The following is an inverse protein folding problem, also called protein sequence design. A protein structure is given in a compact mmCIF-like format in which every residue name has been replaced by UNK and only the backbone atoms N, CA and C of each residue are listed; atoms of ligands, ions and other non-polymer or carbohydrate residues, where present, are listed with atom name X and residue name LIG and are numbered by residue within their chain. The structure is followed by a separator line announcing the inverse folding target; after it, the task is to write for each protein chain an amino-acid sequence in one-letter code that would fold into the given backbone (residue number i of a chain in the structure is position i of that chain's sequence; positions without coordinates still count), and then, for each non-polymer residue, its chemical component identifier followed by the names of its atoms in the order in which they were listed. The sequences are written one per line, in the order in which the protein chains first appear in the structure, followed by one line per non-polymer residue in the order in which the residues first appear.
data_IF_881095635819
#
_entry.id   IF_881095635819
#
_cell.length_a   1.000
_cell.length_b   1.000
_cell.length_c   1.000
_cell.angle_alpha   90.00
_cell.angle_beta   90.00
_cell.angle_gamma   90.00
#
_symmetry.space_group_name_H-M   'P 1'
#
loop_
_entity.id
_entity.type
_entity.pdbx_description
1 polymer ?
#
# COMPACT_ATOMS: atom_id res chain seq x y z
N UNK A 1 -13.70 10.33 -4.19
CA UNK A 1 -13.00 10.34 -5.43
C UNK A 1 -11.11 9.70 -4.58
N UNK A 2 -10.31 8.93 -5.65
CA UNK A 2 -9.34 8.35 -4.95
C UNK A 2 -8.21 9.24 -5.29
N UNK A 3 -7.03 9.83 -4.61
CA UNK A 3 -6.73 10.76 -4.68
C UNK A 3 -4.98 10.12 -4.14
N UNK A 4 -3.86 9.38 -4.92
CA UNK A 4 -2.48 8.78 -3.83
C UNK A 4 -1.74 10.16 -3.19
N UNK A 5 -1.48 9.65 -2.05
CA UNK A 5 -0.71 10.75 -1.59
C UNK A 5 0.61 11.35 -2.14
N UNK A 6 1.48 9.83 -2.80
CA UNK A 6 2.42 10.50 -3.50
C UNK A 6 2.52 11.72 -4.20
N UNK A 7 1.51 11.12 -5.08
CA UNK A 7 0.89 12.28 -6.46
C UNK A 7 0.55 13.60 -6.04
N UNK A 8 0.13 13.62 -4.67
CA UNK A 8 -0.03 15.34 -4.25
C UNK A 8 0.84 16.07 -3.65
N UNK A 9 1.90 15.04 -3.24
CA UNK A 9 2.98 15.44 -2.89
C UNK A 9 4.15 15.81 -3.74
N UNK A 10 3.75 16.18 -4.88
CA UNK A 10 4.17 17.15 -6.42
C UNK A 10 4.00 18.43 -6.25
N UNK A 11 2.78 18.15 -6.04
CA UNK A 11 2.11 19.87 -6.24
C UNK A 11 2.26 20.75 -5.06
N UNK A 12 2.55 19.97 -3.84
CA UNK A 12 2.59 21.15 -2.92
C UNK A 12 3.06 20.19 -1.37
N UNK A 13 3.91 20.97 -0.64
CA UNK A 13 4.82 20.62 0.15
C UNK A 13 3.58 20.15 1.56
N UNK A 14 3.98 18.98 2.08
CA UNK A 14 2.97 17.92 2.90
C UNK A 14 4.12 17.23 4.16
N UNK A 15 3.73 18.24 5.34
CA UNK A 15 4.72 17.77 6.22
C UNK A 15 3.57 17.14 7.83
N UNK A 16 2.43 17.29 7.63
CA UNK A 16 1.42 17.16 7.69
C UNK A 16 1.58 14.99 8.35
N UNK A 17 0.87 14.81 9.39
CA UNK A 17 0.38 13.76 9.48
C UNK A 17 -0.82 12.84 8.37
N UNK A 18 -1.23 11.59 8.11
CA UNK A 18 -2.43 11.70 7.08
C UNK A 18 -3.73 11.66 8.25
N UNK A 19 -3.59 11.75 9.30
CA UNK A 19 -5.38 12.38 10.18
C UNK A 19 -5.18 13.78 9.51
N UNK A 20 -3.78 14.49 10.30
CA UNK A 20 -4.13 15.86 10.07
C UNK A 20 -4.35 16.36 8.29
N UNK A 21 -3.87 15.43 7.59
CA UNK A 21 -4.40 15.80 5.77
C UNK A 21 -5.60 15.47 5.88
N UNK A 22 -6.55 14.84 6.48
CA UNK A 22 -7.92 14.34 6.65
C UNK A 22 -8.78 14.87 6.71
N UNK A 23 -8.26 15.76 8.21
CA UNK A 23 -8.44 16.59 8.91
C UNK A 23 -8.60 17.72 7.41
N UNK A 24 -7.73 18.58 7.48
CA UNK A 24 -7.77 19.98 6.67
C UNK A 24 -8.61 19.48 5.48
N UNK A 25 -8.66 18.76 5.04
CA UNK A 25 -9.07 18.28 3.42
C UNK A 25 -10.46 18.58 3.48
N UNK A 26 -11.09 17.31 5.01
CA UNK A 26 -12.71 17.88 5.08
C UNK A 26 -12.73 19.15 5.66
N UNK A 27 -12.06 20.02 6.76
CA UNK A 27 -12.48 21.00 7.14
C UNK A 27 -12.84 22.08 5.91
N UNK A 28 -11.54 21.96 4.90
CA UNK A 28 -11.68 22.80 3.17
C UNK A 28 -12.90 22.72 2.03
N UNK A 29 -13.84 21.52 3.30
CA UNK A 29 -15.01 21.68 2.19
C UNK A 29 -14.79 19.93 1.27
N UNK A 30 -13.59 19.36 1.47
CA UNK A 30 -12.89 18.13 0.74
C UNK A 30 -13.47 17.07 1.63
N UNK A 31 -14.87 16.90 1.77
CA UNK A 31 -15.11 15.39 2.54
C UNK A 31 -14.42 13.92 2.18
N UNK A 32 -13.50 13.26 3.52
CA UNK A 32 -12.69 12.41 3.55
C UNK A 32 -13.14 11.22 3.72
N UNK A 33 -13.93 10.48 3.23
CA UNK A 33 -14.73 9.26 3.49
C UNK A 33 -13.27 8.25 4.12
N UNK A 34 -12.32 8.18 3.47
CA UNK A 34 -11.58 6.99 3.87
C UNK A 34 -10.26 7.05 3.47
N UNK A 35 -8.93 6.86 4.69
CA UNK A 35 -7.49 7.19 4.13
C UNK A 35 -7.20 5.60 3.76
N UNK A 36 -6.96 4.98 2.59
CA UNK A 36 -6.12 3.77 1.89
C UNK A 36 -4.89 3.50 2.35
N UNK A 37 -4.37 2.73 3.05
CA UNK A 37 -2.88 2.38 3.03
C UNK A 37 -2.90 1.30 2.13
N UNK A 38 -1.41 1.91 1.59
CA UNK A 38 -0.94 0.94 0.71
C UNK A 38 0.67 0.77 1.06
N UNK A 39 1.17 -0.22 2.22
CA UNK A 39 2.40 -0.98 2.18
C UNK A 39 3.11 0.18 3.16
N UNK A 40 2.35 1.22 3.49
CA UNK A 40 2.67 2.55 4.72
C UNK A 40 2.10 1.88 6.19
N UNK A 41 3.03 2.18 7.57
CA UNK A 41 2.17 1.99 8.33
C UNK A 41 1.19 2.38 8.53
N UNK A 42 -0.23 2.26 9.52
CA UNK A 42 -1.22 3.10 9.93
C UNK A 42 -1.05 3.72 11.28
N UNK A 43 -1.54 4.32 11.70
CA UNK A 43 -1.37 5.17 13.09
C UNK A 43 -1.14 4.11 14.37
N UNK A 44 -0.89 4.40 15.25
CA UNK A 44 -0.33 3.34 16.26
C UNK A 44 -1.68 3.10 17.42
N UNK A 45 -2.83 4.25 17.04
CA UNK A 45 -3.56 3.85 18.02
C UNK A 45 -5.41 3.89 17.17
N UNK A 46 -6.20 3.48 17.97
CA UNK A 46 -7.50 3.00 17.04
C UNK A 46 -8.14 4.49 17.33
N UNK A 47 -7.90 5.72 17.64
CA UNK A 47 -8.25 7.11 18.12
C UNK A 47 -8.63 8.15 17.26
N UNK A 48 -8.65 7.63 15.84
CA UNK A 48 -8.84 8.23 14.52
C UNK A 48 -10.11 8.82 14.18
N UNK A 49 -10.23 10.07 13.96
CA UNK A 49 -11.40 10.83 13.63
C UNK A 49 -12.15 10.00 11.56
N UNK A 50 -11.02 9.02 11.36
CA UNK A 50 -11.43 8.97 9.86
C UNK A 50 -11.30 7.39 9.72
N UNK A 51 -11.69 6.73 9.00
CA UNK A 51 -11.92 5.19 8.63
C UNK A 51 -10.47 4.86 7.73
N UNK A 52 -9.56 4.05 8.51
CA UNK A 52 -8.48 3.70 7.79
C UNK A 52 -8.34 1.82 7.44
N UNK A 53 -7.84 1.75 6.06
CA UNK A 53 -8.21 0.65 5.83
C UNK A 53 -7.16 0.04 4.88
N UNK A 54 -7.24 -0.71 4.20
CA UNK A 54 -5.98 -1.36 3.20
C UNK A 54 -4.55 -2.45 3.68
N UNK A 55 -3.37 -2.52 3.51
CA UNK A 55 -2.68 -3.31 3.64
C UNK A 55 -1.52 -2.54 4.02
N UNK A 56 -0.78 -2.87 5.19
CA UNK A 56 0.53 -2.72 5.16
C UNK A 56 1.56 -3.79 5.26
N UNK A 57 2.80 -3.43 4.92
CA UNK A 57 3.63 -4.49 5.02
C UNK A 57 5.09 -4.04 5.01
N UNK A 58 5.84 -4.73 5.75
CA UNK A 58 7.16 -4.91 6.02
C UNK A 58 7.95 -4.34 4.72
N UNK A 59 8.87 -2.57 4.61
CA UNK A 59 9.46 -2.80 3.43
C UNK A 59 10.38 -3.61 2.73
N UNK A 60 11.25 -3.99 4.05
CA UNK A 60 12.38 -5.22 3.60
C UNK A 60 12.17 -6.46 3.30
N UNK A 61 10.49 -7.29 3.18
CA UNK A 61 9.77 -8.27 3.19
C UNK A 61 9.14 -8.92 1.67
N UNK A 62 9.45 -7.13 1.26
CA UNK A 62 8.30 -7.51 -0.30
C UNK A 62 9.45 -6.90 -1.25
N UNK A 63 9.51 -7.91 -2.35
CA UNK A 63 10.84 -7.49 -3.35
C UNK A 63 10.05 -7.96 -4.58
N UNK A 64 10.68 -7.21 -5.44
CA UNK A 64 10.39 -7.81 -7.12
C UNK A 64 11.60 -8.94 -7.57
N UNK A 65 10.70 -9.71 -8.06
CA UNK A 65 11.36 -11.04 -8.98
C UNK A 65 11.31 -11.34 -10.24
N UNK A 66 11.60 -11.88 -10.96
CA UNK A 66 12.09 -11.87 -12.21
C UNK A 66 11.02 -13.45 -12.28
N UNK A 67 10.42 -14.17 -12.73
CA UNK A 67 9.68 -15.40 -13.24
C UNK A 67 10.55 -16.29 -14.26
N UNK A 68 11.62 -17.22 -13.44
CA UNK A 68 12.83 -18.28 -14.71
C UNK A 68 11.43 -18.69 -15.38
N UNK A 69 10.54 -19.63 -14.81
CA UNK A 69 9.70 -20.93 -15.30
C UNK A 69 8.60 -20.90 -14.53
N UNK A 70 7.63 -22.06 -15.40
CA UNK A 70 6.11 -21.82 -14.97
C UNK A 70 6.06 -23.08 -15.35
N UNK A 71 5.63 -24.27 -13.83
CA UNK A 71 5.10 -25.57 -14.47
C UNK A 71 3.52 -25.80 -14.16
N UNK A 72 3.01 -26.90 -13.99
CA UNK A 72 1.98 -27.05 -13.62
C UNK A 72 2.16 -28.08 -12.43
N UNK A 73 1.48 -27.68 -11.56
CA UNK A 73 1.22 -28.29 -10.40
C UNK A 73 0.70 -29.95 -10.28
N UNK A 74 1.08 -30.69 -10.32
CA UNK A 74 0.89 -32.13 -9.81
C UNK A 74 -0.60 -32.59 -9.42
N UNK A 75 -0.93 -31.99 -8.63
CA UNK A 75 -2.04 -32.25 -7.89
C UNK A 75 -3.27 -31.50 -7.75
N UNK A 76 -2.91 -30.50 -8.58
CA UNK A 76 -3.90 -29.16 -8.81
C UNK A 76 -3.72 -28.86 -10.03
N UNK A 77 -5.10 -28.74 -10.75
CA UNK A 77 -5.36 -27.93 -11.89
C UNK A 77 -5.96 -26.69 -12.39
N UNK A 78 -5.62 -25.94 -10.83
CA UNK A 78 -6.07 -24.38 -10.56
C UNK A 78 -4.61 -23.60 -10.33
N UNK A 79 -3.34 -24.10 -9.90
CA UNK A 79 -2.25 -24.01 -9.46
C UNK A 79 -0.92 -24.47 -10.38
N UNK A 80 0.16 -23.36 -10.54
CA UNK A 80 1.38 -23.57 -10.65
C UNK A 80 2.57 -23.08 -9.94
N UNK A 81 3.10 -24.03 -10.17
CA UNK A 81 4.91 -24.19 -9.78
C UNK A 81 5.89 -23.25 -10.28
N UNK A 82 6.12 -21.58 -9.59
CA UNK A 82 6.99 -20.79 -10.39
C UNK A 82 8.52 -21.36 -10.15
N UNK A 83 9.33 -20.96 -10.70
CA UNK A 83 10.62 -20.96 -10.21
C UNK A 83 10.66 -19.18 -10.23
N UNK A 84 11.61 -18.72 -9.63
CA UNK A 84 12.02 -16.99 -9.43
C UNK A 84 13.28 -16.93 -9.05
N UNK A 85 14.02 -15.45 -9.47
CA UNK A 85 15.00 -14.61 -8.98
C UNK A 85 14.66 -13.86 -8.31
N UNK A 86 14.91 -13.64 -7.29
CA UNK A 86 14.66 -12.49 -6.69
C UNK A 86 16.15 -11.10 -6.54
N UNK A 87 17.12 -11.43 -7.01
CA UNK A 87 18.05 -11.01 -7.29
C UNK A 87 19.16 -10.97 -6.36
N UNK A 88 19.10 -11.59 -5.64
CA UNK A 88 20.10 -12.19 -4.37
C UNK A 88 21.01 -13.45 -4.89
N UNK A 89 20.54 -14.08 -5.94
CA UNK A 89 21.77 -14.74 -6.65
C UNK A 89 21.79 -16.36 -6.34
N UNK A 90 20.98 -17.05 -5.61
CA UNK A 90 20.37 -17.94 -5.09
C UNK A 90 19.56 -18.72 -6.32
#
# INVERSE_FOLDING_TARGET
MNVPLSWLKDFVDIDLSLDEIAHVLTMAGLEVDEVQLRGLDGPANNKHGFKFTGLTWPEDKFVVAEIREVNAHPDADRLVLCQLEDGTGE
#
